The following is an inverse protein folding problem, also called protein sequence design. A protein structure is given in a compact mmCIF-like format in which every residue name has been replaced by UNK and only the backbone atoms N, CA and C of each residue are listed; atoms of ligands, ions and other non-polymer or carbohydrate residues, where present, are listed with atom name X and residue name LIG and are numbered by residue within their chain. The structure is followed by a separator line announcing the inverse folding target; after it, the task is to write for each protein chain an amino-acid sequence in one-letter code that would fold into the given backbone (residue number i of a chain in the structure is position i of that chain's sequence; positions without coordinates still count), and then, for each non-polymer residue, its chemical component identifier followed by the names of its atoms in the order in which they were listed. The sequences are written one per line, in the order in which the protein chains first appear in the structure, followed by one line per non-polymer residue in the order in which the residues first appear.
data_IF_417424866829
#
_entry.id   IF_417424866829
#
_cell.length_a   1.000
_cell.length_b   1.000
_cell.length_c   1.000
_cell.angle_alpha   90.00
_cell.angle_beta   90.00
_cell.angle_gamma   90.00
#
_symmetry.space_group_name_H-M   'P 1'
#
loop_
_entity.id
_entity.type
_entity.pdbx_description
1 polymer ?
#
# COMPACT_ATOMS: atom_id res chain seq x y z
N UNK A 1 2.19 14.19 -2.04
CA UNK A 1 1.43 14.00 -3.04
C UNK A 1 0.28 13.39 -2.43
N UNK A 2 -0.89 13.49 -3.18
CA UNK A 2 -2.28 12.65 -2.71
C UNK A 2 -2.71 11.76 -4.03
N UNK A 3 -2.70 10.86 -3.65
CA UNK A 3 -3.66 9.44 -4.28
C UNK A 3 -4.78 8.96 -4.03
N UNK A 4 -6.01 8.44 -4.77
CA UNK A 4 -6.80 7.79 -4.81
C UNK A 4 -6.85 7.13 -6.05
N UNK A 5 -7.07 5.81 -5.00
CA UNK A 5 -7.52 4.49 -6.47
C UNK A 5 -8.22 3.36 -5.83
N UNK A 6 -9.10 2.63 -6.77
CA UNK A 6 -9.41 1.33 -6.07
C UNK A 6 -8.54 0.11 -7.22
N UNK A 7 -8.39 -0.83 -5.34
CA UNK A 7 -7.34 -1.72 -5.80
C UNK A 7 -7.96 -3.12 -5.12
N UNK A 8 -7.28 -4.42 -5.66
CA UNK A 8 -8.27 -5.43 -5.23
C UNK A 8 -6.69 -6.18 -4.37
N UNK A 9 -7.10 -6.52 -3.38
CA UNK A 9 -6.25 -7.20 -1.84
C UNK A 9 -6.20 -8.86 -2.46
N UNK A 10 -4.76 -9.13 -2.87
CA UNK A 10 -3.41 -10.24 -2.66
C UNK A 10 -3.05 -10.49 -1.80
N UNK A 11 -2.72 -12.02 -2.04
CA UNK A 11 -1.57 -12.66 -0.70
C UNK A 11 -0.20 -13.01 -1.29
N UNK A 12 0.71 -12.07 -0.74
CA UNK A 12 1.79 -12.33 -0.92
C UNK A 12 1.99 -13.95 -1.16
N UNK A 13 2.32 -14.62 -1.97
CA UNK A 13 2.36 -16.20 -2.36
C UNK A 13 3.66 -16.67 -1.94
N UNK A 14 4.66 -15.93 -1.63
CA UNK A 14 6.22 -16.79 -1.40
C UNK A 14 6.36 -17.34 -0.16
N UNK A 15 5.59 -16.96 1.26
CA UNK A 15 5.24 -17.49 1.95
C UNK A 15 4.28 -17.83 2.75
N UNK A 16 4.48 -19.21 3.34
CA UNK A 16 2.92 -19.76 3.80
C UNK A 16 2.51 -19.07 5.28
N UNK A 17 2.81 -18.28 5.42
CA UNK A 17 1.83 -17.43 6.45
C UNK A 17 0.78 -17.10 5.77
N UNK A 18 -0.35 -16.80 6.42
CA UNK A 18 -1.42 -16.04 6.20
C UNK A 18 -1.75 -14.71 6.64
N UNK A 19 -0.84 -14.22 7.17
CA UNK A 19 -0.60 -12.81 7.58
C UNK A 19 -0.72 -11.49 6.66
N UNK A 20 -0.26 -11.91 5.61
CA UNK A 20 0.75 -10.94 4.78
C UNK A 20 -0.48 -10.48 3.27
N UNK A 21 -1.45 -9.48 3.81
CA UNK A 21 -2.20 -9.03 2.06
C UNK A 21 -1.71 -7.41 1.94
N UNK A 22 -1.64 -7.29 0.65
CA UNK A 22 -1.53 -6.40 0.14
C UNK A 22 -2.57 -5.50 -1.12
N UNK A 23 -1.80 -4.68 -1.00
CA UNK A 23 -2.93 -3.79 -2.59
C UNK A 23 -1.45 -3.20 -3.33
N UNK A 24 -1.46 -2.91 -4.64
CA UNK A 24 -0.76 -2.19 -5.06
C UNK A 24 -1.00 -1.36 -6.00
N UNK A 25 -0.34 0.10 -5.65
CA UNK A 25 -0.23 1.28 -6.38
C UNK A 25 -0.23 1.47 -7.82
N UNK A 26 -1.44 2.13 -8.14
CA UNK A 26 -1.14 1.92 -9.44
C UNK A 26 0.04 2.29 -10.40
N UNK A 27 0.33 1.83 -11.50
CA UNK A 27 2.24 1.85 -12.20
C UNK A 27 2.47 3.46 -12.10
N UNK A 28 1.34 4.30 -12.81
CA UNK A 28 1.44 5.59 -12.70
C UNK A 28 1.79 6.41 -12.04
N UNK A 29 0.93 6.46 -10.31
CA UNK A 29 1.25 6.68 -9.56
C UNK A 29 2.46 6.59 -8.67
N UNK A 30 2.53 4.87 -8.78
CA UNK A 30 4.20 4.58 -8.39
C UNK A 30 5.45 5.57 -9.03
N UNK A 31 5.12 5.80 -10.46
CA UNK A 31 6.02 6.74 -11.26
C UNK A 31 6.66 7.83 -10.83
N UNK A 32 4.85 8.33 -10.30
CA UNK A 32 5.35 9.58 -9.66
C UNK A 32 5.68 9.51 -8.41
N UNK A 33 5.73 8.63 -7.55
CA UNK A 33 6.02 8.50 -6.00
C UNK A 33 7.81 8.44 -6.35
N UNK A 34 8.25 7.74 -7.11
CA UNK A 34 9.64 7.21 -7.43
C UNK A 34 10.45 8.36 -8.14
N UNK A 35 10.12 9.61 -8.94
CA UNK A 35 10.49 10.72 -9.61
C UNK A 35 10.85 11.74 -8.39
N UNK A 36 9.96 11.52 -7.10
CA UNK A 36 10.38 12.52 -6.48
C UNK A 36 11.67 12.13 -5.43
N UNK A 37 12.39 12.92 -4.96
CA UNK A 37 13.97 12.98 -4.62
C UNK A 37 13.36 12.54 -3.21
N UNK A 38 14.15 11.66 -2.70
CA UNK A 38 13.98 12.09 -1.08
C UNK A 38 15.39 11.01 -0.52
N UNK A 39 15.58 11.09 0.90
CA UNK A 39 16.67 10.52 1.51
C UNK A 39 16.36 8.57 1.63
N UNK A 40 17.33 8.32 1.36
CA UNK A 40 17.22 6.78 0.62
C UNK A 40 16.93 6.44 2.35
N UNK A 41 15.98 5.09 2.08
CA UNK A 41 15.38 4.54 3.01
C UNK A 41 15.53 2.82 3.16
N UNK A 42 15.34 1.90 3.72
CA UNK A 42 15.87 0.33 3.90
C UNK A 42 14.68 -0.10 2.51
N UNK A 43 15.65 -0.64 1.65
CA UNK A 43 14.79 -0.98 0.75
C UNK A 43 14.10 0.03 -0.34
N UNK A 44 14.60 0.89 -0.46
CA UNK A 44 13.88 1.94 -1.40
C UNK A 44 12.26 1.98 -0.70
N UNK A 45 11.90 2.14 0.27
CA UNK A 45 10.72 1.93 0.66
C UNK A 45 10.54 3.43 1.44
N UNK A 46 8.66 4.02 0.71
CA UNK A 46 8.00 5.24 1.13
C UNK A 46 7.11 5.19 1.56
N UNK A 47 7.80 6.31 2.89
CA UNK A 47 6.92 6.39 4.07
C UNK A 47 5.22 7.26 3.85
N UNK A 48 3.74 6.26 4.17
CA UNK A 48 2.70 7.24 3.64
C UNK A 48 1.80 7.07 4.85
N UNK A 49 0.88 8.13 4.81
CA UNK A 49 -0.28 7.93 4.98
C UNK A 49 -1.78 7.38 4.33
N UNK A 50 -2.45 6.62 4.65
CA UNK A 50 -3.09 5.99 4.00
C UNK A 50 -4.42 5.71 4.85
N UNK A 51 -5.77 5.87 3.93
CA UNK A 51 -7.40 5.92 4.78
C UNK A 51 -7.95 4.35 3.03
N UNK A 52 -8.61 3.44 4.22
CA UNK A 52 -9.34 3.20 3.83
C UNK A 52 -10.61 3.15 4.21
N UNK A 53 -12.11 3.33 4.35
CA UNK A 53 -12.85 3.51 4.71
C UNK A 53 -12.64 4.85 5.87
N UNK A 54 -13.36 4.46 7.40
CA UNK A 54 -13.36 5.65 8.13
C UNK A 54 -11.39 4.89 8.96
N UNK A 55 -10.76 4.20 8.61
CA UNK A 55 -9.62 4.05 8.94
C UNK A 55 -8.06 4.74 8.54
N UNK A 56 -7.72 5.15 9.00
CA UNK A 56 -6.33 5.63 9.05
C UNK A 56 -5.31 5.29 9.27
N UNK A 57 -4.04 4.72 9.01
CA UNK A 57 -2.88 4.92 9.10
C UNK A 57 -1.24 5.06 8.68
N UNK A 58 -0.65 4.88 9.57
CA UNK A 58 1.11 5.25 8.98
C UNK A 58 1.56 4.23 8.24
N UNK A 59 2.38 3.80 7.25
CA UNK A 59 3.06 2.87 6.86
C UNK A 59 4.19 3.39 5.93
N UNK A 60 4.55 1.76 5.45
CA UNK A 60 5.45 2.42 4.19
C UNK A 60 5.23 1.48 3.11
N UNK A 61 5.35 2.07 1.80
CA UNK A 61 4.79 1.24 1.06
C UNK A 61 6.03 1.03 0.51
N UNK A 62 6.43 -0.34 -0.59
CA UNK A 62 7.76 -0.99 -0.96
C UNK A 62 7.60 -1.47 -2.29
N UNK A 63 9.13 -1.10 -3.40
CA UNK A 63 9.23 -1.44 -4.26
C UNK A 63 8.74 -2.83 -4.92
N UNK A 64 7.75 -2.86 -6.02
CA UNK A 64 7.80 -4.38 -6.26
C UNK A 64 7.40 -4.12 -7.52
N UNK A 65 8.83 -4.80 -8.64
CA UNK A 65 8.47 -4.91 -10.06
C UNK A 65 9.00 -3.03 -10.17
N UNK A 66 7.78 -2.44 -11.52
CA UNK A 66 7.24 -1.27 -11.97
C UNK A 66 6.28 -0.68 -10.44
N UNK A 67 5.70 -1.25 -9.36
CA UNK A 67 4.82 -0.94 -8.88
C UNK A 67 5.25 -0.39 -7.19
N UNK A 68 4.08 0.03 -6.54
CA UNK A 68 4.51 0.27 -4.84
C UNK A 68 3.92 -1.03 -4.06
N UNK A 69 3.77 -1.54 -3.28
CA UNK A 69 3.13 -2.64 -2.56
C UNK A 69 2.88 -2.14 -1.42
N UNK A 70 1.51 -1.98 -0.66
CA UNK A 70 1.19 -1.71 0.16
C UNK A 70 0.63 -2.28 1.25
N UNK A 71 1.10 -2.91 2.32
CA UNK A 71 0.68 -4.01 3.23
C UNK A 71 -0.12 -3.50 3.90
N UNK A 72 -1.64 -4.00 4.09
CA UNK A 72 -2.35 -4.03 5.21
C UNK A 72 -2.66 -4.91 6.32
N UNK A 73 -2.42 -4.12 7.63
CA UNK A 73 -2.10 -5.12 8.57
C UNK A 73 -3.42 -5.54 8.73
N UNK A 74 -3.51 -6.47 9.87
CA UNK A 74 -4.44 -7.41 10.36
C UNK A 74 -6.01 -6.39 10.70
N UNK A 75 -5.26 -5.69 11.64
CA UNK A 75 -6.00 -4.60 12.86
C UNK A 75 -6.73 -3.85 11.41
N UNK A 76 -6.50 -3.28 10.08
CA UNK A 76 -6.76 -2.71 9.09
C UNK A 76 -7.91 -3.51 8.59
N UNK A 77 -7.49 -4.59 7.90
CA UNK A 77 -8.34 -5.41 7.50
C UNK A 77 -9.55 -5.84 8.44
N UNK A 78 -9.69 -6.17 9.74
CA UNK A 78 -10.73 -6.44 10.59
C UNK A 78 -11.79 -5.28 11.02
N UNK A 79 -11.54 -4.09 11.04
CA UNK A 79 -11.52 -2.76 10.79
C UNK A 79 -12.70 -2.57 9.44
N UNK A 80 -12.06 -2.72 8.59
CA UNK A 80 -13.12 -2.10 7.54
C UNK A 80 -13.69 -3.56 6.72
N UNK A 81 -13.83 -5.31 7.45
CA UNK A 81 -13.95 -5.78 7.08
C UNK A 81 -13.65 -6.75 5.32
N UNK A 82 -12.22 -6.40 5.36
CA UNK A 82 -11.42 -6.74 4.54
C UNK A 82 -10.81 -8.02 4.25
N UNK A 83 -11.43 -8.57 3.04
CA UNK A 83 -10.59 -10.19 2.64
C UNK A 83 -10.03 -10.15 1.39
N UNK A 84 -9.25 -10.96 1.50
CA UNK A 84 -8.66 -11.35 0.12
C UNK A 84 -9.53 -11.63 -1.21
N UNK A 85 -9.27 -10.43 -2.54
CA UNK A 85 -10.30 -10.71 -3.09
C UNK A 85 -11.37 -9.47 -3.35
N UNK A 86 -11.21 -8.86 -2.14
CA UNK A 86 -12.08 -7.40 -2.50
C UNK A 86 -11.61 -6.78 -3.10
N UNK A 87 -11.88 -5.42 -3.70
CA UNK A 87 -11.57 -3.87 -4.15
C UNK A 87 -11.52 -3.78 -3.27
N UNK A 88 -10.67 -2.39 -2.63
CA UNK A 88 -11.01 -1.29 -1.78
C UNK A 88 -10.53 0.00 -2.57
N UNK A 89 -10.72 1.15 -2.28
CA UNK A 89 -10.74 2.09 -2.45
C UNK A 89 -9.48 2.94 -1.46
N UNK A 90 -8.45 3.00 -1.95
CA UNK A 90 -7.34 4.07 -0.82
C UNK A 90 -6.92 5.02 -1.22
N UNK A 91 -6.65 5.98 -0.23
CA UNK A 91 -6.45 7.12 -0.20
C UNK A 91 -4.97 7.41 0.29
N UNK A 92 -4.19 7.67 -0.45
CA UNK A 92 -2.09 7.25 -0.07
C UNK A 92 -1.89 8.94 -0.60
N UNK A 93 -1.50 9.15 1.10
CA UNK A 93 -0.57 10.24 0.47
C UNK A 93 0.91 10.20 1.29
N UNK A 94 1.65 10.78 0.44
CA UNK A 94 3.46 10.54 0.63
C UNK A 94 3.77 11.69 1.93
N UNK A 95 4.44 11.35 2.74
CA UNK A 95 4.59 12.30 3.89
C UNK A 95 5.77 12.43 4.05
N UNK A 96 7.19 12.68 3.44
CA UNK A 96 8.55 12.85 3.36
C UNK A 96 8.45 13.64 2.13
#
# INVERSE_FOLDING_TARGET
MHFEFEAEIWRWQARNDDGWLFVMVPEEFSADIREVPRMPRGFGSVRVRVGIGATEWMTSIFPSGDTYALPLKKAVRKAEGLELGDVCTVRLETVD
#
